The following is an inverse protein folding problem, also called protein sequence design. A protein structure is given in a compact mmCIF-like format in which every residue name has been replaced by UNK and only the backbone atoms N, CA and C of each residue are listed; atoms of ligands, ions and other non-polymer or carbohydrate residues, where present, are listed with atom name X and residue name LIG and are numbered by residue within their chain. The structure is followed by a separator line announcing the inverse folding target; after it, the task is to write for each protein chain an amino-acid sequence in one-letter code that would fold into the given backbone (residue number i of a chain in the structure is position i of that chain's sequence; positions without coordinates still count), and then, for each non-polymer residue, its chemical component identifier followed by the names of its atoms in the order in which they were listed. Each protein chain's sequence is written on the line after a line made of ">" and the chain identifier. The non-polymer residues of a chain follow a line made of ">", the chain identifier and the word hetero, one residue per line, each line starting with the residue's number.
data_IF_874354841410
#
_entry.id   IF_874354841410
#
_cell.length_a   1.000
_cell.length_b   1.000
_cell.length_c   1.000
_cell.angle_alpha   90.00
_cell.angle_beta   90.00
_cell.angle_gamma   90.00
#
_symmetry.space_group_name_H-M   'P 1'
#
loop_
_entity.id
_entity.type
_entity.pdbx_description
1 polymer ?
#
# COMPACT_ATOMS: atom_id res chain seq x y z
N UNK A 1 0.45 17.79 -22.84
CA UNK A 1 0.52 18.23 -21.43
C UNK A 1 0.91 17.56 -20.78
N UNK A 2 1.19 17.68 -19.28
CA UNK A 2 2.15 17.04 -18.21
C UNK A 2 1.40 15.74 -18.20
N UNK A 3 2.46 15.22 -17.68
CA UNK A 3 1.92 13.36 -17.01
C UNK A 3 2.10 13.69 -15.50
N UNK A 4 1.24 14.30 -14.49
CA UNK A 4 1.95 14.50 -13.43
C UNK A 4 2.64 13.05 -12.59
N UNK A 5 1.42 12.60 -11.99
CA UNK A 5 1.49 11.32 -11.01
C UNK A 5 0.79 10.11 -11.59
N UNK A 6 -0.48 10.37 -11.95
CA UNK A 6 -1.61 8.98 -12.35
C UNK A 6 -1.56 8.93 -14.08
N UNK A 7 -1.72 9.76 -14.33
CA UNK A 7 -1.11 9.60 -15.84
C UNK A 7 0.17 9.37 -16.15
N UNK A 8 1.46 9.13 -15.71
CA UNK A 8 2.23 8.30 -15.81
C UNK A 8 2.41 7.07 -15.13
N UNK A 9 1.40 6.57 -14.52
CA UNK A 9 1.79 5.08 -14.26
C UNK A 9 0.53 4.91 -14.66
N UNK A 10 -0.25 5.31 -15.27
CA UNK A 10 -1.37 4.85 -16.30
C UNK A 10 -0.53 4.30 -17.69
N UNK A 11 0.12 5.71 -18.06
CA UNK A 11 0.55 5.29 -19.12
C UNK A 11 1.50 4.23 -19.38
N UNK A 12 2.88 3.91 -18.44
CA UNK A 12 3.12 3.09 -17.80
C UNK A 12 2.79 1.50 -18.28
N UNK A 13 1.83 1.64 -17.37
CA UNK A 13 0.25 0.62 -17.60
C UNK A 13 0.05 -0.09 -18.99
N UNK A 14 -0.46 1.44 -19.71
CA UNK A 14 -0.70 0.71 -21.04
C UNK A 14 0.17 0.29 -21.91
N UNK A 15 1.64 1.02 -21.78
CA UNK A 15 2.53 0.85 -22.72
C UNK A 15 3.06 -1.06 -22.30
N UNK A 16 3.01 -1.51 -20.79
CA UNK A 16 2.95 -2.73 -20.85
C UNK A 16 1.93 -3.45 -21.48
N UNK A 17 1.29 -3.71 -21.31
CA UNK A 17 -0.33 -3.99 -21.79
C UNK A 17 -0.04 -4.10 -23.26
N UNK A 18 0.53 -3.18 -23.63
CA UNK A 18 0.72 -3.68 -25.16
C UNK A 18 2.06 -4.28 -25.94
N UNK A 19 2.95 -4.43 -24.93
CA UNK A 19 4.54 -4.90 -25.04
C UNK A 19 4.41 -5.80 -23.26
N UNK A 20 3.77 -6.30 -23.30
CA UNK A 20 3.77 -7.38 -21.79
C UNK A 20 5.35 -8.24 -22.03
N UNK A 21 6.45 -7.93 -22.85
CA UNK A 21 7.90 -8.55 -22.66
C UNK A 21 8.45 -7.56 -22.21
N UNK A 22 8.30 -6.37 -21.64
CA UNK A 22 9.16 -5.32 -21.65
C UNK A 22 8.73 -4.79 -19.81
N UNK A 23 8.97 -5.43 -18.78
CA UNK A 23 8.24 -5.01 -17.35
C UNK A 23 8.66 -3.97 -16.58
N UNK A 24 10.64 -3.50 -17.37
CA UNK A 24 10.88 -2.49 -16.80
C UNK A 24 10.34 -1.41 -16.93
N UNK A 25 9.41 -0.76 -18.16
CA UNK A 25 8.28 -0.14 -18.14
C UNK A 25 7.73 0.65 -17.08
N UNK A 26 7.36 -0.15 -16.41
CA UNK A 26 6.52 -0.23 -15.25
C UNK A 26 6.79 0.65 -14.17
N UNK A 27 6.75 2.11 -13.90
CA UNK A 27 6.85 3.09 -12.83
C UNK A 27 7.18 2.60 -11.93
N UNK A 28 6.30 1.51 -11.49
CA UNK A 28 6.61 1.39 -10.10
C UNK A 28 7.74 0.45 -10.05
N UNK A 29 8.30 0.09 -10.80
CA UNK A 29 9.94 -0.38 -10.63
C UNK A 29 11.39 0.41 -10.10
N UNK A 30 11.41 1.73 -10.72
CA UNK A 30 12.29 2.66 -10.31
C UNK A 30 11.84 3.21 -8.98
N UNK A 31 10.53 3.35 -8.65
CA UNK A 31 9.93 4.51 -7.42
C UNK A 31 10.75 2.90 -6.34
N UNK A 32 10.25 1.84 -6.31
CA UNK A 32 10.75 1.01 -5.55
C UNK A 32 12.38 0.66 -5.35
N UNK A 33 12.99 0.82 -6.45
CA UNK A 33 14.45 0.66 -6.56
C UNK A 33 14.96 1.81 -6.24
N UNK A 34 14.52 3.33 -6.13
CA UNK A 34 15.06 4.26 -5.25
C UNK A 34 14.67 4.40 -4.17
N UNK A 35 13.57 3.91 -3.32
CA UNK A 35 13.48 3.37 -2.27
C UNK A 35 14.45 2.91 -1.33
N UNK A 36 14.82 1.55 -2.29
CA UNK A 36 15.93 0.85 -1.24
C UNK A 36 17.65 1.05 -1.56
N UNK A 37 17.87 2.39 -2.56
CA UNK A 37 18.85 3.28 -2.85
C UNK A 37 18.58 4.05 -1.34
N UNK A 38 17.49 4.54 -1.16
CA UNK A 38 17.63 5.69 0.15
C UNK A 38 18.12 5.43 1.25
N UNK A 39 17.57 3.85 1.61
CA UNK A 39 18.07 3.37 2.32
C UNK A 39 19.46 2.73 2.47
N UNK A 40 19.90 2.39 1.12
CA UNK A 40 21.20 2.13 1.59
C UNK A 40 22.31 3.09 1.71
N UNK A 41 21.86 4.50 1.28
CA UNK A 41 22.55 5.75 1.70
C UNK A 41 22.47 6.16 2.57
N UNK A 42 21.25 5.93 3.34
CA UNK A 42 21.05 6.35 4.65
C UNK A 42 21.94 5.25 5.74
N UNK A 43 22.19 4.45 5.09
CA UNK A 43 22.50 3.36 6.03
C UNK A 43 24.23 3.42 5.97
N UNK A 44 24.92 3.64 4.51
CA UNK A 44 26.48 4.05 4.75
C UNK A 44 26.51 5.82 5.25
N UNK A 45 25.85 6.76 5.22
CA UNK A 45 25.75 7.90 5.71
C UNK A 45 25.85 7.87 7.25
N UNK A 46 25.14 6.72 7.70
CA UNK A 46 25.12 7.04 9.30
C UNK A 46 26.54 6.17 9.91
N UNK A 47 26.81 5.04 8.97
CA UNK A 47 27.97 4.21 9.58
C UNK A 47 29.64 4.71 8.88
N UNK A 48 29.62 5.80 8.41
CA UNK A 48 30.41 6.41 7.91
C UNK A 48 30.33 7.84 8.81
N UNK A 49 29.63 8.79 9.14
CA UNK A 49 29.67 10.06 9.46
C UNK A 49 29.32 10.27 10.89
N UNK A 50 28.36 9.08 11.51
CA UNK A 50 28.29 8.84 12.91
C UNK A 50 28.94 8.56 13.45
N UNK A 51 29.96 7.90 13.00
CA UNK A 51 30.35 6.29 14.48
C UNK A 51 30.15 6.64 15.50
N UNK A 52 30.38 7.53 15.72
CA UNK A 52 30.64 8.04 17.79
C UNK A 52 29.38 7.77 18.12
N UNK A 53 27.96 7.91 17.34
CA UNK A 53 26.85 7.42 17.91
C UNK A 53 26.30 5.54 18.43
N UNK A 54 28.00 5.17 18.08
CA UNK A 54 27.92 3.89 18.47
C UNK A 54 26.19 2.82 17.83
N UNK A 55 25.04 3.21 17.13
CA UNK A 55 24.38 2.60 16.77
C UNK A 55 24.67 2.34 15.17
N UNK A 56 23.99 1.15 14.75
CA UNK A 56 24.18 0.77 13.89
C UNK A 56 22.80 0.86 13.04
N UNK A 57 22.50 1.41 11.97
CA UNK A 57 21.26 1.13 11.26
C UNK A 57 21.27 0.05 10.69
N UNK A 58 20.64 -0.76 11.69
CA UNK A 58 20.26 -2.37 11.17
C UNK A 58 18.93 -2.22 10.48
N UNK A 59 17.69 -1.22 10.78
CA UNK A 59 16.22 -1.61 10.07
C UNK A 59 15.63 -0.45 10.06
N UNK A 60 14.41 -0.50 9.17
CA UNK A 60 13.63 0.35 8.52
C UNK A 60 12.11 0.01 8.65
N UNK A 61 11.60 1.43 9.82
CA UNK A 61 9.96 1.13 9.35
C UNK A 61 10.00 1.98 7.83
N UNK A 62 9.38 1.40 6.67
CA UNK A 62 8.54 2.62 5.98
C UNK A 62 7.46 2.82 5.65
N UNK A 63 6.61 4.12 5.09
CA UNK A 63 5.75 4.96 4.92
C UNK A 63 5.37 5.45 3.77
N UNK A 64 4.53 5.36 3.38
CA UNK A 64 3.74 6.79 2.19
C UNK A 64 2.78 6.55 1.79
N UNK A 65 1.97 7.79 1.42
CA UNK A 65 1.03 7.90 1.33
C UNK A 65 0.33 7.54 -0.91
N UNK A 66 -1.10 7.18 -0.83
CA UNK A 66 -1.51 6.88 -2.36
C UNK A 66 -0.81 5.94 -2.89
N UNK A 67 0.19 6.30 -4.78
CA UNK A 67 0.84 6.25 -4.70
C UNK A 67 2.44 5.25 -4.20
N UNK A 68 2.43 6.30 -2.78
CA UNK A 68 3.95 6.05 -2.32
C UNK A 68 3.59 4.82 -1.36
N UNK A 69 2.27 4.54 -0.71
CA UNK A 69 1.79 3.55 -0.39
C UNK A 69 1.93 2.37 -0.92
N UNK A 70 1.45 2.17 -2.12
CA UNK A 70 1.69 0.83 -3.32
C UNK A 70 3.10 0.81 -3.39
N UNK A 71 4.11 1.54 -3.25
CA UNK A 71 5.69 1.38 -3.15
C UNK A 71 6.20 1.04 -1.52
N UNK A 72 5.46 1.91 -0.65
CA UNK A 72 5.84 0.87 0.55
C UNK A 72 5.50 -0.69 1.02
N UNK A 73 4.22 -1.23 0.45
CA UNK A 73 3.69 -2.26 0.04
C UNK A 73 5.41 -2.81 -0.67
N UNK A 74 5.74 -2.69 -1.82
CA UNK A 74 6.49 -3.74 -2.52
C UNK A 74 8.39 -3.26 -1.92
N UNK A 75 8.18 -2.12 -1.23
CA UNK A 75 9.99 -1.97 -0.48
C UNK A 75 9.41 -3.16 0.36
N UNK A 76 8.69 -3.00 1.60
CA UNK A 76 8.69 -4.43 2.18
C UNK A 76 8.73 -5.71 1.92
N UNK A 77 8.19 -6.04 0.93
CA UNK A 77 8.39 -7.18 -0.20
C UNK A 77 9.65 -7.32 -0.57
N UNK A 78 10.31 -6.73 -1.38
CA UNK A 78 11.32 -6.67 -1.86
C UNK A 78 12.68 -6.56 -0.71
N UNK A 79 12.57 -6.13 0.30
CA UNK A 79 13.50 -6.20 1.41
C UNK A 79 13.28 -6.38 2.45
N UNK A 80 12.52 -7.71 2.95
CA UNK A 80 12.46 -8.04 3.98
C UNK A 80 12.47 -8.00 5.49
N UNK A 81 14.20 -8.66 5.00
CA UNK A 81 15.68 -8.28 5.88
C UNK A 81 15.62 -7.16 6.72
N UNK A 82 15.89 -5.63 5.79
CA UNK A 82 15.81 -4.71 6.23
C UNK A 82 14.38 -4.07 6.55
N UNK A 83 13.54 -4.09 6.07
CA UNK A 83 12.66 -3.46 6.51
C UNK A 83 11.41 -4.42 7.43
N UNK A 84 11.72 -3.98 8.84
CA UNK A 84 10.87 -4.62 10.41
C UNK A 84 9.20 -3.71 9.96
N UNK A 85 9.11 -3.11 9.61
CA UNK A 85 7.81 -2.81 9.61
C UNK A 85 7.00 -1.85 8.41
N UNK A 86 5.61 -1.92 8.09
CA UNK A 86 5.58 -0.42 6.94
C UNK A 86 4.02 -0.27 7.26
N UNK A 87 3.61 0.81 6.94
CA UNK A 87 2.71 1.94 7.22
C UNK A 87 2.26 2.19 5.60
N UNK A 88 1.38 1.80 4.92
CA UNK A 88 0.80 1.89 3.39
C UNK A 88 -0.40 3.04 4.24
N UNK A 89 -0.06 3.81 3.20
CA UNK A 89 -1.32 5.11 3.94
C UNK A 89 -2.03 5.44 2.49
N UNK A 90 -3.51 4.88 2.41
CA UNK A 90 -4.43 5.64 1.53
C UNK A 90 -4.42 4.54 0.16
N UNK A 91 -3.76 3.25 0.42
CA UNK A 91 -3.36 2.59 -1.08
C UNK A 91 -3.86 0.97 -0.39
N UNK A 92 -5.20 0.79 -0.43
CA UNK A 92 -5.61 -0.94 -0.11
C UNK A 92 -6.32 -1.28 -1.55
N UNK A 93 -5.90 -0.96 -2.84
CA UNK A 93 -6.05 -1.63 -3.91
C UNK A 93 -5.24 -2.89 -4.57
N UNK A 94 -4.89 -3.13 -3.13
CA UNK A 94 -4.32 -4.65 -3.20
C UNK A 94 -5.53 -6.08 -3.72
N UNK A 95 -5.20 -7.20 -4.69
CA UNK A 95 -5.60 -7.48 -5.47
C UNK A 95 -6.86 -6.63 -6.48
N UNK A 96 -5.78 -5.87 -7.28
CA UNK A 96 -6.40 -4.80 -8.03
C UNK A 96 -7.63 -4.97 -8.54
N UNK A 97 -7.61 -6.41 -9.73
CA UNK A 97 -8.71 -6.59 -10.67
C UNK A 97 -9.41 -6.77 -9.86
N UNK A 98 -9.57 -7.79 -8.77
CA UNK A 98 -10.76 -8.01 -7.60
C UNK A 98 -11.51 -6.52 -7.24
N UNK A 99 -10.63 -5.76 -6.70
CA UNK A 99 -11.23 -4.54 -5.80
C UNK A 99 -11.46 -3.53 -7.44
N UNK A 100 -11.65 -3.69 -8.19
CA UNK A 100 -11.75 -2.43 -9.47
C UNK A 100 -12.88 -3.24 -9.93
N UNK A 101 -13.15 -4.54 -10.12
CA UNK A 101 -14.70 -4.71 -10.72
C UNK A 101 -15.14 -4.71 -9.40
N UNK A 102 -15.57 -4.41 -8.13
CA UNK A 102 -15.96 -4.04 -7.16
C UNK A 102 -16.50 -2.82 -6.79
N UNK A 103 -15.92 -1.96 -7.34
CA UNK A 103 -15.94 -0.50 -7.67
C UNK A 103 -16.71 -0.26 -8.64
N UNK A 104 -16.97 -0.79 -9.93
CA UNK A 104 -17.60 -0.36 -10.62
C UNK A 104 -19.37 -1.16 -10.53
N UNK A 105 -19.19 -2.40 -9.55
CA UNK A 105 -20.47 -2.71 -9.66
C UNK A 105 -21.00 -1.79 -8.29
N UNK A 106 -20.62 -2.13 -7.66
CA UNK A 106 -20.96 -0.73 -6.30
C UNK A 106 -21.45 0.26 -6.80
N UNK A 107 -20.86 1.11 -7.52
CA UNK A 107 -21.31 2.37 -7.95
C UNK A 107 -22.15 2.67 -9.08
N UNK A 108 -21.98 1.82 -10.33
CA UNK A 108 -22.16 1.54 -11.21
C UNK A 108 -21.45 2.42 -12.36
N UNK A 109 -20.78 3.08 -11.65
CA UNK A 109 -19.61 4.14 -12.62
C UNK A 109 -18.15 3.74 -12.24
N UNK A 110 -17.52 4.22 -13.05
CA UNK A 110 -15.53 4.36 -11.98
C UNK A 110 -15.35 5.70 -11.34
N UNK A 111 -14.88 5.57 -10.05
CA UNK A 111 -14.57 7.11 -9.50
C UNK A 111 -13.90 7.85 -10.18
N UNK A 112 -14.54 8.97 -10.13
CA UNK A 112 -13.85 10.34 -10.76
C UNK A 112 -11.87 10.21 -10.79
N UNK A 113 -11.47 9.45 -9.97
CA UNK A 113 -9.91 9.61 -9.54
C UNK A 113 -9.27 8.85 -10.22
N UNK A 114 -10.20 7.52 -10.96
CA UNK A 114 -10.04 7.07 -12.03
C UNK A 114 -9.39 7.48 -13.13
N UNK A 115 -10.05 8.55 -13.34
CA UNK A 115 -9.69 9.59 -15.03
C UNK A 115 -8.79 9.17 -15.35
N UNK A 116 -7.61 9.43 -15.15
CA UNK A 116 -6.16 9.35 -15.76
C UNK A 116 -6.03 7.35 -16.51
N UNK A 117 -6.64 6.97 -16.02
CA UNK A 117 -6.71 5.43 -16.50
C UNK A 117 -7.78 5.39 -16.72
N UNK A 118 -8.73 5.28 -17.08
CA UNK A 118 -9.86 5.94 -18.01
C UNK A 118 -9.22 6.51 -19.70
N UNK A 119 -8.24 8.08 -19.26
CA UNK A 119 -8.14 8.41 -20.66
C UNK A 119 -6.91 7.58 -21.49
N UNK A 120 -5.86 6.56 -20.47
CA UNK A 120 -5.25 5.56 -21.03
C UNK A 120 -6.03 4.18 -21.01
N UNK A 121 -7.03 4.56 -21.82
CA UNK A 121 -8.03 3.44 -21.88
C UNK A 121 -7.77 1.44 -21.19
N UNK A 122 -7.41 2.10 -19.59
CA UNK A 122 -7.09 0.69 -18.82
C UNK A 122 -8.43 0.13 -18.69
N UNK A 123 -9.24 0.84 -18.36
CA UNK A 123 -10.75 1.02 -17.12
C UNK A 123 -11.43 -0.33 -18.00
N UNK A 124 -11.04 -0.45 -19.22
CA UNK A 124 -11.97 -1.42 -20.09
C UNK A 124 -11.03 -2.61 -20.22
N UNK A 125 -9.82 -2.59 -20.11
CA UNK A 125 -9.09 -3.66 -19.93
C UNK A 125 -8.17 -4.51 -18.70
N UNK A 126 -9.43 -4.04 -17.46
CA UNK A 126 -8.87 -4.85 -16.64
C UNK A 126 -8.99 -6.26 -16.46
N UNK A 127 -10.06 -6.81 -17.36
CA UNK A 127 -9.74 -8.22 -18.05
C UNK A 127 -8.76 -8.54 -19.40
N UNK A 128 -8.21 -7.95 -19.24
CA UNK A 128 -7.28 -8.06 -20.11
C UNK A 128 -6.22 -9.16 -19.66
N UNK A 129 -5.90 -10.25 -20.50
CA UNK A 129 -4.44 -11.23 -19.82
C UNK A 129 -3.40 -10.25 -19.12
N UNK A 130 -3.01 -9.71 -20.53
CA UNK A 130 -1.82 -8.77 -19.93
C UNK A 130 -1.71 -7.79 -18.56
N UNK A 131 -3.07 -7.19 -18.24
CA UNK A 131 -3.08 -6.84 -17.01
C UNK A 131 -2.72 -7.23 -15.95
N UNK A 132 -3.25 -8.83 -16.42
CA UNK A 132 -3.03 -9.73 -14.89
C UNK A 132 -1.64 -10.22 -14.89
N UNK A 133 -0.73 -10.21 -15.78
CA UNK A 133 0.64 -10.40 -16.06
C UNK A 133 0.68 -9.08 -15.33
N UNK A 134 0.46 -8.18 -15.39
CA UNK A 134 1.50 -6.29 -15.39
C UNK A 134 0.80 -6.62 -13.50
N UNK A 135 -0.56 -6.89 -13.18
CA UNK A 135 -0.55 -7.00 -12.12
C UNK A 135 0.72 -7.95 -11.00
N UNK A 136 1.20 -9.33 -11.40
CA UNK A 136 2.08 -9.77 -11.09
C UNK A 136 3.51 -9.22 -10.52
N UNK A 137 3.55 -8.32 -11.52
CA UNK A 137 4.63 -7.38 -10.80
C UNK A 137 4.19 -6.40 -10.28
N UNK A 138 3.54 -5.75 -10.03
CA UNK A 138 3.51 -4.40 -9.27
C UNK A 138 2.29 -4.79 -8.30
N UNK A 139 1.41 -5.78 -8.09
CA UNK A 139 -0.05 -5.75 -6.97
C UNK A 139 0.55 -6.75 -5.51
N UNK A 140 0.25 -6.27 -4.33
CA UNK A 140 1.16 -6.52 -3.28
C UNK A 140 1.08 -8.10 -3.07
N UNK A 141 -0.33 -8.16 -3.89
CA UNK A 141 -1.38 -9.68 -3.68
C UNK A 141 -0.39 -10.43 -4.11
N UNK A 142 0.59 -10.58 -5.26
CA UNK A 142 1.61 -11.44 -5.61
C UNK A 142 2.60 -11.52 -4.42
N UNK A 143 2.91 -11.01 -3.52
CA UNK A 143 4.21 -10.90 -2.80
C UNK A 143 3.95 -11.44 -1.30
N UNK A 144 2.75 -11.46 -1.37
CA UNK A 144 1.93 -11.82 0.21
C UNK A 144 2.98 -12.43 1.29
N UNK A 145 3.35 -13.81 1.08
CA UNK A 145 4.60 -14.10 1.11
C UNK A 145 5.77 -13.91 1.62
N UNK A 146 5.79 -12.92 1.02
CA UNK A 146 7.28 -12.24 1.63
C UNK A 146 6.41 -11.02 2.75
N UNK A 147 5.57 -10.39 2.73
CA UNK A 147 5.46 -9.33 4.06
C UNK A 147 4.70 -10.27 5.30
N UNK A 148 5.67 -10.58 5.65
CA UNK A 148 5.55 -11.20 6.93
C UNK A 148 5.85 -10.44 8.15
N UNK A 149 6.33 -9.15 7.70
CA UNK A 149 6.64 -8.37 8.98
C UNK A 149 5.42 -7.55 9.50
N UNK A 150 5.38 -7.01 10.47
CA UNK A 150 4.04 -6.04 11.09
C UNK A 150 3.69 -5.11 9.85
N UNK A 151 2.61 -4.71 9.88
CA UNK A 151 2.06 -3.49 9.07
C UNK A 151 1.05 -3.09 9.26
N UNK A 152 0.79 -2.00 9.60
CA UNK A 152 -0.18 -0.85 10.09
C UNK A 152 -0.83 0.21 8.61
N UNK A 153 -2.08 -0.97 7.89
CA UNK A 153 -2.60 -0.56 7.18
C UNK A 153 -3.79 0.76 7.24
N UNK A 154 -3.07 1.97 6.71
CA UNK A 154 -3.87 3.22 7.22
C UNK A 154 -5.26 3.65 5.67
N UNK A 155 -5.98 3.68 5.99
CA UNK A 155 -7.29 4.15 5.27
C UNK A 155 -7.95 5.33 5.46
N UNK A 156 -9.07 5.73 4.67
CA UNK A 156 -9.81 6.69 4.95
C UNK A 156 -11.11 6.14 4.50
N UNK A 157 -12.35 6.73 5.13
CA UNK A 157 -13.59 6.10 5.31
C UNK A 157 -14.53 6.55 3.69
N UNK A 158 -13.75 8.34 3.60
CA UNK A 158 -14.36 9.33 2.45
C UNK A 158 -13.54 9.29 1.30
N UNK A 159 -12.78 7.76 1.03
CA UNK A 159 -11.42 7.94 0.05
C UNK A 159 -12.32 7.99 -1.19
N UNK A 160 -11.63 8.91 -2.09
CA UNK A 160 -12.50 8.74 -3.34
C UNK A 160 -12.05 7.46 -4.56
N UNK A 161 -10.53 7.08 -4.27
CA UNK A 161 -10.29 5.73 -4.61
C UNK A 161 -10.44 4.87 -3.89
N UNK A 162 -10.38 4.52 -3.09
CA UNK A 162 -10.62 2.95 -2.39
C UNK A 162 -11.98 3.14 -1.92
N UNK A 163 -12.74 1.51 -1.64
CA UNK A 163 -13.93 1.69 -0.80
C UNK A 163 -13.26 0.80 0.28
N UNK A 164 -14.18 1.14 1.58
CA UNK A 164 -14.42 0.75 3.00
C UNK A 164 -14.26 -0.69 2.85
N UNK A 165 -14.14 -1.20 2.26
CA UNK A 165 -14.85 -2.85 2.08
C UNK A 165 -14.11 -3.50 1.19
N UNK A 166 -13.08 -2.50 0.21
CA UNK A 166 -11.84 -3.20 -0.28
C UNK A 166 -11.17 -4.66 0.49
N UNK A 167 -11.06 -4.18 1.63
CA UNK A 167 -10.31 -5.49 2.42
C UNK A 167 -11.37 -6.94 2.44
N UNK A 168 -11.84 -6.75 2.20
CA UNK A 168 -12.65 -7.88 1.61
C UNK A 168 -12.18 -8.81 0.65
N UNK A 169 -11.50 -8.33 -0.53
CA UNK A 169 -10.68 -8.91 -1.57
C UNK A 169 -9.38 -9.06 -1.41
N UNK A 170 -8.62 -9.08 0.04
CA UNK A 170 -7.58 -9.18 0.59
C UNK A 170 -7.05 -9.73 1.58
N UNK A 171 -7.74 -8.83 2.66
CA UNK A 171 -6.98 -8.88 4.05
C UNK A 171 -6.74 -10.15 4.74
N UNK A 172 -7.98 -11.03 4.33
CA UNK A 172 -7.52 -12.27 5.33
C UNK A 172 -6.73 -13.31 4.22
N UNK A 173 -5.66 -12.79 2.96
CA UNK A 173 -4.88 -13.43 2.80
C UNK A 173 -3.43 -12.75 3.24
N UNK A 174 -3.35 -11.80 4.05
CA UNK A 174 -2.24 -11.04 4.23
C UNK A 174 -1.03 -11.99 5.55
N UNK A 175 -0.29 -12.12 5.68
CA UNK A 175 0.14 -12.57 6.71
C UNK A 175 0.59 -11.70 8.29
N UNK A 176 0.06 -12.06 9.19
CA UNK A 176 -0.13 -11.54 10.91
C UNK A 176 1.14 -10.90 10.43
N UNK A 177 1.97 -10.29 11.45
CA UNK A 177 1.00 -9.08 12.48
C UNK A 177 0.49 -8.28 11.60
N UNK A 178 -0.88 -8.05 11.06
CA UNK A 178 -1.51 -6.90 10.45
C UNK A 178 -2.40 -6.37 11.26
N UNK A 179 -2.45 -4.74 11.32
CA UNK A 179 -3.48 -4.05 11.92
C UNK A 179 -3.92 -2.89 10.93
N UNK A 180 -5.53 -2.79 10.98
CA UNK A 180 -6.09 -1.68 10.20
C UNK A 180 -6.48 -0.38 10.80
N UNK A 181 -6.12 0.87 10.12
CA UNK A 181 -6.75 1.89 10.67
C UNK A 181 -7.50 2.55 9.52
N UNK A 182 -8.95 2.63 9.83
CA UNK A 182 -9.80 3.64 9.14
C UNK A 182 -10.03 5.28 9.90
N UNK A 183 -9.42 5.71 9.32
CA UNK A 183 -10.01 7.15 9.73
C UNK A 183 -11.15 7.66 9.36
N UNK A 184 -11.90 8.23 10.11
CA UNK A 184 -13.15 8.46 9.80
C UNK A 184 -13.55 10.03 9.53
N UNK A 185 -14.22 10.23 8.46
CA UNK A 185 -14.47 11.60 7.62
C UNK A 185 -13.21 11.80 7.08
N UNK A 186 -12.32 11.18 7.37
CA UNK A 186 -11.31 11.22 6.46
C UNK A 186 -11.07 11.04 4.58
N UNK A 187 -10.74 12.37 3.64
CA UNK A 187 -10.76 11.89 2.02
C UNK A 187 -9.61 11.70 1.67
N UNK A 188 -8.88 11.36 0.85
CA UNK A 188 -7.73 10.33 0.33
C UNK A 188 -6.92 11.46 0.55
N UNK A 189 -6.18 12.47 0.63
CA UNK A 189 -5.24 13.22 1.38
C UNK A 189 -4.89 13.19 2.51
N UNK A 190 -5.89 12.44 3.52
CA UNK A 190 -5.63 12.63 4.42
C UNK A 190 -5.80 13.79 5.47
N UNK A 191 -5.60 14.71 5.06
CA UNK A 191 -5.81 16.09 5.69
C UNK A 191 -6.55 16.09 7.08
N UNK A 192 -7.66 15.63 6.93
CA UNK A 192 -8.93 16.06 7.60
C UNK A 192 -8.60 14.69 8.92
N UNK A 193 -8.16 13.38 8.54
CA UNK A 193 -7.58 12.54 9.69
C UNK A 193 -6.79 12.42 10.21
N UNK A 194 -5.29 13.41 9.65
CA UNK A 194 -3.97 13.47 10.40
C UNK A 194 -3.52 14.01 11.57
N UNK A 195 -4.81 14.24 12.52
CA UNK A 195 -4.48 14.06 14.23
C UNK A 195 -4.68 12.45 14.21
N UNK A 196 -5.82 11.13 13.91
CA UNK A 196 -5.98 10.15 14.10
C UNK A 196 -4.35 9.21 13.93
N UNK A 197 -4.00 9.33 12.47
CA UNK A 197 -2.89 8.73 11.57
C UNK A 197 -1.49 8.68 12.14
N UNK A 198 -1.60 10.60 12.47
CA UNK A 198 0.16 10.87 12.50
C UNK A 198 0.75 9.64 13.75
N UNK A 199 -0.56 10.42 15.01
CA UNK A 199 -0.04 9.36 16.74
C UNK A 199 0.15 7.82 16.36
N UNK A 200 -0.84 7.55 15.57
CA UNK A 200 -1.07 6.14 15.78
C UNK A 200 0.11 5.45 14.34
N UNK A 201 0.22 5.99 13.47
CA UNK A 201 1.95 5.41 12.85
C UNK A 201 3.44 5.53 13.83
N UNK A 202 3.47 7.16 14.32
CA UNK A 202 4.15 7.30 15.71
C UNK A 202 4.44 6.37 16.31
N UNK A 203 3.25 5.44 16.85
CA UNK A 203 3.21 4.78 18.15
C UNK A 203 3.32 3.03 17.45
N UNK A 204 2.86 3.17 16.58
CA UNK A 204 3.25 1.78 15.58
C UNK A 204 4.69 1.93 15.45
N UNK A 205 5.16 2.53 15.06
CA UNK A 205 6.56 2.63 14.62
C UNK A 205 7.37 2.60 16.05
N UNK A 206 7.41 3.48 16.84
CA UNK A 206 7.84 3.31 18.79
C UNK A 206 7.56 1.51 18.69
N UNK A 207 6.65 1.14 18.96
CA UNK A 207 6.22 -0.50 19.60
C UNK A 207 7.21 -1.24 19.04
N UNK A 208 7.74 -1.09 17.65
CA UNK A 208 8.40 -2.08 16.65
C UNK A 208 9.53 -2.25 17.04
N UNK A 209 10.11 -0.82 17.10
CA UNK A 209 11.44 -0.30 17.44
C UNK A 209 11.84 -0.85 19.21
N UNK A 210 11.02 -0.86 19.72
CA UNK A 210 11.10 -1.06 21.32
C UNK A 210 11.05 -2.49 21.85
N UNK A 211 10.40 -2.97 20.57
CA UNK A 211 9.84 -4.35 20.64
C UNK A 211 8.41 -4.54 21.77
N UNK A 212 8.31 -3.87 22.05
CA UNK A 212 6.83 -3.56 22.94
C UNK A 212 5.44 -4.61 22.19
N UNK A 213 4.51 -4.82 22.61
CA UNK A 213 3.24 -5.37 22.29
C UNK A 213 2.47 -3.97 21.68
N UNK A 214 2.23 -4.63 20.20
CA UNK A 214 1.32 -3.83 19.58
C UNK A 214 -0.30 -4.63 19.89
N UNK A 215 -1.10 -3.54 20.13
CA UNK A 215 -2.36 -3.97 20.58
C UNK A 215 -3.31 -4.91 19.61
N UNK A 216 -3.42 -5.86 19.76
CA UNK A 216 -4.37 -7.37 19.03
C UNK A 216 -5.41 -6.90 18.94
N UNK A 217 -6.41 -6.73 17.98
CA UNK A 217 -7.83 -6.98 18.12
C UNK A 217 -8.46 -7.77 17.64
N UNK A 218 -9.49 -8.63 18.27
CA UNK A 218 -9.92 -9.85 17.98
C UNK A 218 -11.81 -9.24 17.82
N UNK A 219 -12.67 -9.43 16.82
CA UNK A 219 -13.70 -9.67 16.72
C UNK A 219 -14.54 -10.76 16.34
N UNK A 220 -15.92 -11.00 16.93
CA UNK A 220 -16.80 -11.56 16.72
C UNK A 220 -18.39 -11.26 16.08
N UNK A 221 -19.05 -10.92 15.02
CA UNK A 221 -20.23 -10.42 14.75
C UNK A 221 -21.36 -11.49 15.00
N UNK A 222 -22.28 -11.54 15.35
CA UNK A 222 -23.31 -12.19 15.67
C UNK A 222 -23.84 -12.13 14.02
N UNK A 223 -24.21 -12.87 13.52
CA UNK A 223 -25.03 -12.89 12.07
C UNK A 223 -26.49 -12.64 12.48
N UNK A 224 -27.04 -13.16 13.67
CA UNK A 224 -28.53 -12.90 13.62
C UNK A 224 -28.99 -11.92 14.48
N UNK A 225 -28.13 -11.26 15.21
CA UNK A 225 -28.43 -9.88 15.84
C UNK A 225 -27.70 -9.00 15.21
N UNK A 226 -26.47 -8.86 14.32
CA UNK A 226 -26.30 -8.00 14.21
C UNK A 226 -24.72 -7.34 14.96
N UNK A 227 -24.66 -7.93 16.59
CA UNK A 227 -23.75 -7.76 17.40
C UNK A 227 -22.55 -7.85 17.19
N UNK A 228 -21.38 -6.54 17.65
CA UNK A 228 -20.45 -6.93 17.91
C UNK A 228 -19.42 -6.94 19.03
N UNK A 229 -18.82 -8.20 19.12
CA UNK A 229 -18.08 -8.68 20.49
C UNK A 229 -16.76 -8.26 19.87
N UNK A 230 -16.20 -6.96 20.69
CA UNK A 230 -14.48 -6.78 20.61
C UNK A 230 -13.63 -7.37 21.86
N UNK A 231 -12.67 -8.07 22.23
CA UNK A 231 -11.84 -8.53 22.52
C UNK A 231 -10.42 -8.05 22.20
#
# INVERSE_FOLDING_TARGET
>A
MSRDEDAVIAFTWSHFLNNPTQPNWLLRFPMVKASIRAMDTITAFVNQYLPQRGCQLDYYLVAGASKRGWTTWLVGAVDPVRVKAIAPIVLDAINFVAVMHHQYKSYGAWSIELEDYIDENLAVRFDDPNMGLLQQYVDPYFYKDRLAMPKLVVNAMMDEFQQPDDTHYWWKDMPEPKHFLIAPNAEHSMITGILEVVPAIGAFALANFLNQPVPSFSWTIDNDEGLFFCT
#
